data_IF_161830731761
#
_entry.id   IF_161830731761
#
_cell.length_a   1.000
_cell.length_b   1.000
_cell.length_c   1.000
_cell.angle_alpha   90.00
_cell.angle_beta   90.00
_cell.angle_gamma   90.00
#
_symmetry.space_group_name_H-M   'P 1'
#
loop_
_entity.id
_entity.type
_entity.pdbx_description
1 polymer ?
#
# COMPACT_ATOMS: atom_id res chain seq x y z
N UNK A 1 27.82 7.55 65.51
CA UNK A 1 28.20 7.09 64.48
C UNK A 1 26.67 7.69 63.67
N UNK A 2 27.32 8.21 62.46
CA UNK A 2 26.46 9.33 61.31
C UNK A 2 26.74 8.53 60.11
N UNK A 3 25.19 8.08 60.17
CA UNK A 3 24.56 7.33 58.55
C UNK A 3 24.20 8.79 57.45
N UNK A 4 25.86 8.70 56.34
CA UNK A 4 25.50 9.56 55.36
C UNK A 4 24.77 9.48 54.18
N UNK A 5 23.11 9.57 54.29
CA UNK A 5 21.79 9.61 53.56
C UNK A 5 22.75 9.96 51.97
N UNK A 6 23.18 9.48 51.11
CA UNK A 6 23.66 9.49 49.40
C UNK A 6 22.08 10.10 48.90
N UNK A 7 21.93 11.71 48.38
CA UNK A 7 20.81 11.92 48.35
C UNK A 7 21.39 11.37 46.31
N UNK A 8 20.74 10.99 45.86
CA UNK A 8 20.81 10.36 44.54
C UNK A 8 19.95 11.26 43.88
N UNK A 9 20.90 12.15 43.04
CA UNK A 9 20.80 13.25 42.12
C UNK A 9 19.90 12.35 40.81
N UNK A 10 18.27 12.52 40.61
CA UNK A 10 17.54 11.67 39.58
C UNK A 10 17.69 12.83 38.50
N UNK A 11 18.81 12.13 37.33
CA UNK A 11 18.57 12.87 36.23
C UNK A 11 17.98 12.60 35.27
N UNK A 12 17.05 13.81 35.61
CA UNK A 12 16.02 13.73 34.61
C UNK A 12 16.30 13.89 32.91
N UNK A 13 16.63 13.37 32.58
CA UNK A 13 16.83 13.60 30.76
C UNK A 13 15.37 14.09 30.30
N UNK A 14 15.44 15.26 29.91
CA UNK A 14 14.68 15.96 29.38
C UNK A 14 15.23 15.31 27.54
N UNK A 15 14.13 14.84 27.79
CA UNK A 15 14.03 14.08 25.59
C UNK A 15 12.94 15.50 25.00
N UNK A 16 13.87 16.32 24.30
CA UNK A 16 13.61 17.41 23.54
C UNK A 16 13.03 16.53 22.37
N UNK A 17 11.80 16.38 22.06
CA UNK A 17 10.98 16.00 21.03
C UNK A 17 11.22 17.05 19.98
N UNK A 18 11.90 17.29 18.46
CA UNK A 18 11.71 18.24 17.78
C UNK A 18 10.38 18.08 16.94
N UNK A 19 9.64 19.51 17.02
CA UNK A 19 8.50 19.64 16.29
C UNK A 19 8.68 18.96 15.37
N UNK A 20 7.08 18.04 14.79
CA UNK A 20 6.83 17.08 13.46
C UNK A 20 6.86 18.19 12.56
N UNK A 21 7.42 17.67 11.22
CA UNK A 21 6.80 18.15 10.32
C UNK A 21 5.80 17.98 9.61
N UNK A 22 5.63 19.45 8.54
CA UNK A 22 4.02 19.12 8.02
C UNK A 22 4.26 17.48 6.95
N UNK A 23 5.26 16.78 6.53
CA UNK A 23 5.39 15.52 5.95
C UNK A 23 5.08 14.63 7.45
N UNK A 24 5.87 14.63 8.51
CA UNK A 24 5.62 14.01 9.80
C UNK A 24 4.15 13.52 10.17
N UNK A 25 3.53 14.55 9.95
CA UNK A 25 1.93 14.65 10.20
C UNK A 25 1.38 14.10 9.50
N UNK A 26 1.57 14.28 8.22
CA UNK A 26 0.77 13.60 7.01
C UNK A 26 1.12 11.95 6.75
N UNK A 27 2.08 11.70 7.18
CA UNK A 27 2.93 10.07 7.51
C UNK A 27 1.62 9.08 8.38
N UNK A 28 2.09 9.99 9.44
CA UNK A 28 1.70 9.64 10.98
C UNK A 28 -0.17 9.44 10.84
N UNK A 29 -1.16 10.49 9.82
CA UNK A 29 -1.90 9.95 9.62
C UNK A 29 -2.61 9.11 8.51
N UNK A 30 -1.98 8.86 7.40
CA UNK A 30 -1.96 7.74 6.36
C UNK A 30 -1.64 6.59 7.34
N UNK A 31 -0.96 6.48 8.29
CA UNK A 31 -0.58 5.10 8.97
C UNK A 31 -1.80 4.61 9.80
N UNK A 32 -2.39 6.08 10.22
CA UNK A 32 -3.94 5.69 10.98
C UNK A 32 -4.85 5.06 10.09
N UNK A 33 -5.06 6.36 8.85
CA UNK A 33 -6.02 5.55 7.88
C UNK A 33 -5.99 3.91 7.77
N UNK A 34 -4.54 3.52 7.34
CA UNK A 34 -4.15 2.01 7.33
C UNK A 34 -4.71 1.17 8.13
N UNK A 35 -4.43 1.58 9.30
CA UNK A 35 -4.85 0.60 10.52
C UNK A 35 -6.07 0.42 10.88
N UNK A 36 -6.70 2.12 10.57
CA UNK A 36 -8.81 1.86 10.84
C UNK A 36 -9.19 1.08 9.98
N UNK A 37 -9.07 1.12 8.68
CA UNK A 37 -9.48 0.34 7.60
C UNK A 37 -9.06 -0.84 7.71
N UNK A 38 -8.14 -1.33 8.24
CA UNK A 38 -7.62 -2.89 9.25
C UNK A 38 -8.49 -3.21 9.80
N UNK A 39 -8.87 -2.56 10.93
CA UNK A 39 -9.56 -2.54 11.84
C UNK A 39 -11.36 -2.79 11.44
N UNK A 40 -11.96 -1.71 10.70
CA UNK A 40 -12.91 -1.73 10.20
C UNK A 40 -13.61 -2.85 9.15
N UNK A 41 -12.48 -3.20 8.32
CA UNK A 41 -12.98 -3.61 6.99
C UNK A 41 -12.27 -5.29 6.79
N UNK A 42 -13.44 -6.23 6.05
CA UNK A 42 -12.87 -7.61 5.97
C UNK A 42 -11.93 -8.03 4.77
N UNK A 43 -12.01 -7.44 3.71
CA UNK A 43 -11.17 -7.07 2.34
C UNK A 43 -10.71 -6.02 1.92
N UNK A 44 -9.61 -5.46 2.46
CA UNK A 44 -9.31 -4.19 1.61
C UNK A 44 -8.33 -4.49 0.56
N UNK A 45 -8.26 -3.78 0.19
CA UNK A 45 -7.42 -3.82 -0.85
C UNK A 45 -6.28 -2.39 -1.37
N UNK A 46 -5.00 -2.54 -2.16
CA UNK A 46 -4.19 -1.41 -2.37
C UNK A 46 -4.12 -1.45 -3.92
N UNK A 47 -4.86 -0.87 -4.35
CA UNK A 47 -4.24 -0.49 -6.06
C UNK A 47 -3.31 -0.42 -6.51
N UNK A 48 -2.22 -1.19 -7.41
CA UNK A 48 -0.97 -0.68 -7.78
C UNK A 48 -0.98 -0.86 -9.15
N UNK A 49 -0.44 0.82 -9.47
CA UNK A 49 0.08 1.15 -10.87
C UNK A 49 1.19 1.37 -11.38
N UNK A 50 2.27 1.19 -10.27
CA UNK A 50 3.86 1.52 -10.52
C UNK A 50 4.09 2.88 -10.51
N UNK A 51 3.10 3.88 -10.89
CA UNK A 51 3.65 5.31 -10.46
C UNK A 51 4.11 5.37 -8.91
N UNK A 52 4.39 6.79 -8.95
CA UNK A 52 4.70 7.41 -7.34
C UNK A 52 3.76 7.13 -6.28
N UNK A 53 2.85 7.50 -6.31
CA UNK A 53 2.01 7.43 -5.44
C UNK A 53 1.27 6.15 -4.82
N UNK A 54 1.38 4.92 -5.95
CA UNK A 54 1.34 3.56 -5.05
C UNK A 54 2.30 3.11 -4.76
N UNK A 55 3.34 3.74 -4.84
CA UNK A 55 4.83 3.24 -4.20
C UNK A 55 5.01 3.74 -2.83
N UNK A 56 4.44 5.00 -3.09
CA UNK A 56 4.21 5.72 -1.73
C UNK A 56 3.08 4.87 -0.39
N UNK A 57 2.11 4.40 -0.98
CA UNK A 57 1.26 4.00 -0.20
C UNK A 57 1.78 2.55 0.29
N UNK A 58 2.30 2.01 -0.81
CA UNK A 58 3.08 0.56 -0.02
C UNK A 58 3.77 0.53 1.19
N UNK A 59 4.60 1.88 0.84
CA UNK A 59 5.67 1.98 1.69
C UNK A 59 5.19 2.39 2.84
N UNK A 60 4.09 3.19 3.51
CA UNK A 60 3.02 3.69 4.10
C UNK A 60 2.53 2.40 4.56
N UNK A 61 1.83 1.59 4.26
CA UNK A 61 1.15 0.43 4.55
C UNK A 61 2.24 -0.78 5.37
N UNK A 62 3.12 -0.74 4.72
CA UNK A 62 4.65 -1.15 5.47
C UNK A 62 4.85 -0.96 6.61
N UNK A 63 4.97 0.22 6.56
CA UNK A 63 5.21 1.37 8.05
C UNK A 63 4.24 1.12 9.33
N UNK A 64 2.85 1.57 8.72
CA UNK A 64 1.33 0.85 9.55
C UNK A 64 2.02 -0.47 10.22
N UNK A 65 2.26 -1.43 9.95
CA UNK A 65 2.23 -2.52 10.11
C UNK A 65 3.09 -3.59 10.32
N UNK A 66 4.71 -2.31 10.31
CA UNK A 66 5.66 -3.44 10.97
C UNK A 66 6.07 -3.86 12.13
N UNK A 67 6.56 -4.99 12.87
CA UNK A 67 6.97 -6.01 11.94
C UNK A 67 6.09 -7.15 11.27
N UNK A 68 5.06 -6.71 11.56
CA UNK A 68 3.85 -7.63 11.01
C UNK A 68 3.40 -7.62 9.41
N UNK A 69 3.32 -8.69 8.12
CA UNK A 69 2.73 -8.58 7.64
C UNK A 69 2.08 -7.55 7.00
N UNK A 70 1.81 -6.90 5.86
CA UNK A 70 0.53 -5.88 5.59
C UNK A 70 -0.85 -6.98 5.14
N UNK A 71 -1.94 -6.48 6.08
CA UNK A 71 -2.86 -7.54 5.90
C UNK A 71 -3.89 -6.88 5.02
N UNK A 72 -3.36 -6.68 3.69
CA UNK A 72 -4.18 -5.98 2.59
C UNK A 72 -3.94 -7.31 1.27
N UNK A 73 -4.34 -7.45 0.44
CA UNK A 73 -4.56 -7.74 -1.19
C UNK A 73 -3.86 -6.67 -1.75
N UNK A 74 -2.56 -6.76 -2.62
CA UNK A 74 -2.55 -6.06 -3.86
C UNK A 74 -2.85 -6.45 -5.34
N UNK A 75 -3.72 -4.84 -5.77
CA UNK A 75 -4.47 -5.33 -7.12
C UNK A 75 -3.70 -4.70 -7.99
N UNK A 76 -2.89 -5.08 -8.96
CA UNK A 76 -2.35 -4.62 -9.87
C UNK A 76 -3.26 -4.57 -11.31
N UNK A 77 -3.27 -4.13 -11.85
CA UNK A 77 -4.12 -4.53 -13.58
C UNK A 77 -3.08 -4.37 -14.79
N UNK A 78 -2.69 -5.63 -14.59
CA UNK A 78 -1.72 -5.74 -16.35
C UNK A 78 -2.33 -5.15 -17.49
N UNK A 79 -1.60 -4.48 -17.97
CA UNK A 79 -2.07 -3.98 -19.35
C UNK A 79 -1.54 -4.63 -20.75
N UNK A 80 -0.57 -5.48 -20.09
CA UNK A 80 0.84 -6.14 -20.83
C UNK A 80 1.78 -4.75 -21.45
N UNK A 81 1.89 -3.93 -21.19
CA UNK A 81 2.40 -2.77 -21.55
C UNK A 81 3.46 -2.02 -20.45
N UNK A 82 3.23 -2.99 -19.40
CA UNK A 82 4.31 -2.31 -18.18
C UNK A 82 5.51 -2.51 -18.46
N UNK A 83 6.26 -1.55 -17.99
CA UNK A 83 7.60 -1.62 -17.95
C UNK A 83 7.98 -2.83 -17.20
N UNK A 84 9.03 -3.83 -17.40
CA UNK A 84 9.79 -4.84 -16.78
C UNK A 84 10.39 -4.20 -15.29
N UNK A 85 10.83 -3.61 -14.67
CA UNK A 85 11.24 -2.59 -14.28
C UNK A 85 10.05 -2.27 -12.91
N UNK A 86 8.69 -2.03 -13.46
CA UNK A 86 7.65 -2.01 -12.72
C UNK A 86 7.12 -2.96 -11.82
N UNK A 87 7.13 -4.73 -13.01
CA UNK A 87 6.64 -5.50 -12.53
C UNK A 87 7.70 -6.32 -11.67
N UNK A 88 9.16 -5.84 -11.84
CA UNK A 88 9.80 -6.35 -10.82
C UNK A 88 9.91 -6.15 -9.45
N UNK A 89 9.99 -4.64 -9.41
CA UNK A 89 9.25 -3.35 -7.98
C UNK A 89 8.17 -4.20 -7.34
N UNK A 90 6.80 -4.31 -7.92
CA UNK A 90 6.09 -4.73 -7.74
C UNK A 90 6.28 -6.24 -7.00
N UNK A 91 6.54 -7.38 -7.61
CA UNK A 91 7.28 -8.44 -7.34
C UNK A 91 7.81 -8.63 -5.92
N UNK A 92 8.76 -7.87 -5.83
CA UNK A 92 9.70 -7.26 -4.78
C UNK A 92 9.16 -6.95 -3.74
N UNK A 93 8.40 -6.02 -4.02
CA UNK A 93 7.78 -5.41 -3.05
C UNK A 93 6.08 -6.26 -2.14
N UNK A 94 6.17 -7.20 -3.12
CA UNK A 94 5.20 -8.00 -2.66
C UNK A 94 6.18 -9.06 -1.25
N UNK A 95 6.40 -9.10 -1.95
CA UNK A 95 7.46 -10.10 -0.91
C UNK A 95 7.75 -9.49 0.41
N UNK A 96 8.50 -9.04 0.60
CA UNK A 96 9.29 -7.99 1.33
C UNK A 96 7.81 -7.54 2.36
N UNK A 97 6.97 -6.91 1.95
CA UNK A 97 5.62 -6.93 2.83
C UNK A 97 4.63 -7.41 3.21
N UNK A 98 5.20 -9.02 3.06
CA UNK A 98 4.14 -9.87 3.05
C UNK A 98 2.66 -9.81 2.28
N UNK A 99 2.34 -9.27 1.23
CA UNK A 99 1.33 -9.12 0.44
C UNK A 99 0.63 -9.92 -0.19
N UNK A 100 -0.79 -9.96 -0.15
CA UNK A 100 -1.18 -11.07 -1.22
C UNK A 100 -1.58 -10.40 -3.08
N UNK A 101 -0.96 -11.04 -3.74
CA UNK A 101 -0.83 -10.30 -5.21
C UNK A 101 -2.23 -11.06 -5.60
N UNK A 102 -3.24 -9.95 -6.40
CA UNK A 102 -3.77 -10.54 -7.63
C UNK A 102 -4.08 -9.44 -9.02
N UNK A 103 -3.49 -10.13 -10.05
CA UNK A 103 -3.34 -9.75 -10.86
C UNK A 103 -4.22 -9.35 -12.38
N UNK A 104 -5.09 -8.58 -12.62
CA UNK A 104 -6.46 -8.74 -13.12
C UNK A 104 -5.18 -8.05 -14.39
N UNK A 105 -5.51 -9.19 -15.76
CA UNK A 105 -5.07 -8.76 -17.06
C UNK A 105 -6.02 -8.35 -18.05
N UNK A 106 -5.57 -7.35 -18.86
CA UNK A 106 -6.06 -6.53 -19.99
C UNK A 106 -6.19 -7.46 -20.86
N UNK A 107 -5.02 -8.23 -20.99
CA UNK A 107 -4.76 -9.46 -22.44
C UNK A 107 -5.54 -10.70 -22.37
N UNK A 108 -5.60 -11.23 -21.27
CA UNK A 108 -6.83 -11.58 -20.92
C UNK A 108 -8.41 -11.81 -21.30
N UNK A 109 -9.14 -10.28 -21.06
CA UNK A 109 -9.86 -10.32 -21.83
C UNK A 109 -9.87 -9.93 -22.76
N UNK A 110 -9.15 -9.70 -23.52
CA UNK A 110 -8.65 -9.10 -25.23
C UNK A 110 -8.86 -10.76 -25.95
N UNK A 111 -7.88 -11.35 -25.29
CA UNK A 111 -8.16 -13.14 -26.03
C UNK A 111 -9.68 -13.47 -25.24
N UNK A 112 -10.43 -13.41 -24.56
CA UNK A 112 -11.68 -14.28 -24.68
C UNK A 112 -12.61 -13.72 -25.14
N UNK A 113 -12.68 -12.40 -25.63
CA UNK A 113 -13.44 -11.19 -26.79
C UNK A 113 -14.06 -10.42 -25.84
N UNK A 114 -13.88 -9.74 -25.02
CA UNK A 114 -14.62 -9.31 -23.91
C UNK A 114 -14.23 -7.69 -23.78
N UNK A 115 -13.14 -7.62 -24.25
CA UNK A 115 -12.02 -6.39 -24.82
C UNK A 115 -12.08 -6.61 -26.02
N UNK A 116 -11.94 -5.47 -26.97
CA UNK A 116 -11.39 -5.15 -28.15
C UNK A 116 -9.82 -4.05 -27.60
N UNK A 117 -8.85 -4.41 -28.65
CA UNK A 117 -7.55 -3.01 -28.86
C UNK A 117 -8.34 -2.15 -29.28
N UNK A 118 -7.77 -0.95 -28.81
CA UNK A 118 -8.06 0.23 -29.42
C UNK A 118 -7.19 0.45 -30.53
N UNK A 119 -8.04 1.41 -31.42
CA UNK A 119 -7.23 1.43 -33.30
C UNK A 119 -5.32 2.36 -32.66
N UNK A 120 -5.89 3.22 -31.25
CA UNK A 120 -4.81 3.86 -31.11
C UNK A 120 -3.40 3.19 -30.40
N UNK A 121 -3.99 1.69 -30.31
CA UNK A 121 -3.31 1.01 -29.17
C UNK A 121 -3.18 1.19 -27.81
N UNK A 122 -3.70 2.09 -27.43
CA UNK A 122 -3.60 2.53 -25.83
C UNK A 122 -4.78 1.80 -25.14
N UNK A 123 -4.07 0.80 -23.83
CA UNK A 123 -4.29 0.14 -23.39
C UNK A 123 -4.90 0.63 -21.81
N UNK A 124 -4.45 2.23 -21.40
CA UNK A 124 -5.52 2.65 -19.74
C UNK A 124 -6.44 2.87 -19.88
N UNK A 125 -7.17 3.15 -21.06
CA UNK A 125 -8.88 2.99 -20.41
C UNK A 125 -9.67 1.83 -20.73
N UNK A 126 -8.89 0.44 -21.05
CA UNK A 126 -9.08 -0.92 -20.97
C UNK A 126 -9.07 -1.49 -19.74
N UNK A 127 -8.13 -1.05 -18.76
CA UNK A 127 -8.21 -1.16 -17.28
C UNK A 127 -9.33 -1.40 -16.54
N UNK A 128 -10.14 -0.51 -16.56
CA UNK A 128 -11.98 -0.01 -16.21
C UNK A 128 -12.59 -1.56 -15.61
N UNK A 129 -12.47 -2.26 -16.72
CA UNK A 129 -13.21 -3.34 -16.73
C UNK A 129 -12.57 -4.66 -15.68
N UNK A 130 -11.56 -5.23 -16.20
CA UNK A 130 -10.81 -6.13 -15.03
C UNK A 130 -10.64 -5.46 -13.69
N UNK A 131 -10.42 -4.07 -13.79
CA UNK A 131 -10.58 -3.27 -12.24
C UNK A 131 -11.95 -4.33 -11.43
N UNK A 132 -12.89 -3.51 -12.23
CA UNK A 132 -14.24 -3.37 -11.59
C UNK A 132 -14.70 -4.81 -11.61
N UNK A 133 -14.23 -5.74 -12.13
CA UNK A 133 -14.46 -7.06 -12.28
C UNK A 133 -14.00 -7.97 -10.77
N UNK A 134 -12.61 -7.07 -10.99
CA UNK A 134 -11.96 -8.04 -9.84
C UNK A 134 -12.31 -7.50 -8.53
N UNK A 135 -12.43 -5.99 -8.31
CA UNK A 135 -13.30 -5.76 -7.02
C UNK A 135 -14.35 -6.74 -6.66
N UNK A 136 -15.39 -6.49 -7.54
CA UNK A 136 -16.78 -7.23 -7.30
C UNK A 136 -16.49 -8.68 -7.00
N UNK A 137 -15.49 -9.95 -8.04
CA UNK A 137 -15.48 -11.01 -7.59
C UNK A 137 -14.77 -11.10 -6.57
N UNK A 138 -14.02 -10.75 -6.44
CA UNK A 138 -13.19 -11.04 -4.78
C UNK A 138 -13.72 -10.15 -3.63
N UNK A 139 -15.10 -9.90 -3.73
CA UNK A 139 -15.57 -8.87 -2.95
C UNK A 139 -14.68 -8.09 -2.02
N UNK A 140 -14.09 -7.15 -2.70
CA UNK A 140 -13.37 -6.35 -1.54
C UNK A 140 -14.50 -5.05 -1.27
N UNK A 141 -13.94 -4.49 -0.08
CA UNK A 141 -15.34 -4.02 0.99
C UNK A 141 -14.26 -2.88 0.93
N UNK A 142 -13.09 -2.58 1.06
CA UNK A 142 -12.76 -1.19 0.94
C UNK A 142 -11.35 -0.75 0.12
N UNK A 143 -11.22 -0.15 -0.62
CA UNK A 143 -9.97 0.53 -1.71
C UNK A 143 -8.99 1.69 -1.67
N UNK A 144 -8.15 1.23 -1.23
CA UNK A 144 -6.93 2.45 -1.40
C UNK A 144 -6.68 2.67 -2.66
N UNK A 145 -6.53 3.83 -3.51
CA UNK A 145 -5.87 4.54 -4.87
C UNK A 145 -4.92 5.42 -4.38
N UNK A 146 -4.16 6.27 -5.09
CA UNK A 146 -3.38 7.30 -5.46
C UNK A 146 -3.85 7.81 -6.81
N UNK A 147 -4.57 9.12 -6.50
CA UNK A 147 -4.58 9.77 -7.58
C UNK A 147 -3.94 11.02 -7.86
#
# INVERSE_FOLDING_TARGET
MGAAVRKGTAVTTAVRLAPLTHLDVLESEAVHIFREVAGEFEKPVILFSGGKDSIVMLHLARKAFAPAPVPFVLLHVDTGHNFPEVLDYRDRAVARCGLRLHVASVQEYIDNGRLHERPDGTRNPLQTVPLTEAIQSLKFDAVFGGG
#
